data_IF_844476172138
#
_entry.id   IF_844476172138
#
_cell.length_a   1.000
_cell.length_b   1.000
_cell.length_c   1.000
_cell.angle_alpha   90.00
_cell.angle_beta   90.00
_cell.angle_gamma   90.00
#
_symmetry.space_group_name_H-M   'P 1'
#
loop_
_entity.id
_entity.type
_entity.pdbx_description
1 polymer ?
#
# COMPACT_ATOMS: atom_id res chain seq x y z
N UNK A 1 -20.50 -6.72 -27.18
CA UNK A 1 -19.39 -7.71 -26.88
C UNK A 1 -19.72 -8.26 -25.10
N UNK A 2 -19.20 -9.29 -24.64
CA UNK A 2 -19.08 -9.64 -23.52
C UNK A 2 -17.78 -9.59 -22.87
N UNK A 3 -17.08 -8.87 -21.61
CA UNK A 3 -16.05 -8.49 -21.42
C UNK A 3 -14.81 -9.89 -21.67
N UNK A 4 -14.94 -10.72 -21.50
CA UNK A 4 -14.51 -11.95 -21.25
C UNK A 4 -14.03 -12.50 -23.00
N UNK A 5 -15.02 -12.11 -23.60
CA UNK A 5 -14.96 -12.49 -25.02
C UNK A 5 -13.54 -12.24 -25.83
N UNK A 6 -13.69 -10.47 -25.23
CA UNK A 6 -13.21 -8.81 -25.67
C UNK A 6 -11.57 -9.51 -25.38
N UNK A 7 -11.18 -9.68 -24.10
CA UNK A 7 -10.34 -9.69 -23.52
C UNK A 7 -9.41 -11.30 -24.13
N UNK A 8 -10.16 -12.35 -24.57
CA UNK A 8 -9.81 -13.84 -24.90
C UNK A 8 -9.36 -13.32 -26.36
N UNK A 9 -10.12 -12.02 -27.28
CA UNK A 9 -9.40 -12.25 -28.31
C UNK A 9 -8.42 -10.94 -28.50
N UNK A 10 -8.27 -10.38 -27.28
CA UNK A 10 -6.62 -9.99 -26.78
C UNK A 10 -5.86 -10.38 -26.47
N UNK A 11 -6.08 -11.93 -26.17
CA UNK A 11 -5.34 -12.57 -25.69
C UNK A 11 -4.77 -13.07 -24.23
N UNK A 12 -6.06 -12.21 -23.33
CA UNK A 12 -6.22 -12.87 -21.96
C UNK A 12 -7.16 -13.85 -21.91
N UNK A 13 -6.09 -15.19 -20.83
CA UNK A 13 -7.08 -15.90 -20.65
C UNK A 13 -7.85 -15.78 -18.88
N UNK A 14 -8.97 -15.48 -18.49
CA UNK A 14 -9.04 -14.97 -17.14
C UNK A 14 -9.22 -16.35 -16.31
N UNK A 15 -8.55 -16.14 -15.37
CA UNK A 15 -8.65 -17.42 -14.33
C UNK A 15 -9.63 -16.78 -13.16
N UNK A 16 -9.05 -17.59 -11.56
CA UNK A 16 -9.46 -16.65 -10.11
C UNK A 16 -9.85 -15.64 -10.12
N UNK A 17 -10.44 -14.83 -9.20
CA UNK A 17 -10.73 -13.90 -8.62
C UNK A 17 -9.57 -13.86 -7.32
N UNK A 18 -8.36 -13.26 -7.21
CA UNK A 18 -7.43 -13.00 -6.42
C UNK A 18 -7.77 -12.02 -5.25
N UNK A 19 -8.64 -10.67 -5.69
CA UNK A 19 -8.79 -9.62 -4.98
C UNK A 19 -10.44 -8.95 -5.38
N UNK A 20 -11.20 -8.40 -4.11
CA UNK A 20 -12.71 -7.85 -4.42
C UNK A 20 -12.87 -6.83 -3.74
N UNK A 21 -13.41 -6.13 -3.79
CA UNK A 21 -13.24 -4.72 -3.57
C UNK A 21 -14.65 -3.99 -4.09
N UNK A 22 -15.45 -3.11 -3.22
CA UNK A 22 -16.66 -2.37 -3.96
C UNK A 22 -16.99 -2.67 -5.19
N UNK A 23 -16.44 -1.75 -5.92
CA UNK A 23 -16.65 -1.58 -7.28
C UNK A 23 -15.99 -2.15 -8.55
N UNK A 24 -15.02 -3.07 -7.74
CA UNK A 24 -13.59 -3.69 -8.82
C UNK A 24 -13.20 -5.27 -8.48
N UNK A 25 -12.74 -6.07 -9.07
CA UNK A 25 -12.20 -7.35 -8.57
C UNK A 25 -10.88 -7.36 -9.68
N UNK A 26 -10.27 -8.05 -8.96
CA UNK A 26 -9.03 -8.92 -9.27
C UNK A 26 -9.20 -9.96 -9.88
N UNK A 27 -8.64 -10.53 -11.19
CA UNK A 27 -8.17 -11.78 -11.19
C UNK A 27 -7.10 -11.96 -12.09
N UNK A 28 -6.86 -13.02 -11.73
CA UNK A 28 -5.43 -13.69 -12.36
C UNK A 28 -5.79 -14.24 -13.47
N UNK A 29 -4.45 -13.69 -14.94
CA UNK A 29 -4.69 -14.32 -16.15
C UNK A 29 -3.60 -14.59 -16.96
N UNK A 30 -3.83 -15.35 -17.73
CA UNK A 30 -2.46 -16.15 -18.80
C UNK A 30 -2.37 -15.07 -19.83
N UNK A 31 -1.51 -14.41 -20.31
CA UNK A 31 -1.28 -13.46 -21.13
C UNK A 31 -0.47 -14.15 -22.62
N UNK A 32 -0.82 -14.37 -23.28
CA UNK A 32 -0.16 -14.85 -24.94
C UNK A 32 0.82 -12.94 -24.99
N UNK A 33 -0.23 -11.93 -24.95
CA UNK A 33 1.04 -11.11 -25.14
C UNK A 33 2.42 -10.70 -24.22
N UNK A 34 2.28 -11.01 -23.10
CA UNK A 34 3.36 -10.91 -21.88
C UNK A 34 4.33 -12.13 -21.46
N UNK A 35 3.36 -13.15 -22.56
CA UNK A 35 4.17 -14.54 -22.15
C UNK A 35 4.08 -14.79 -20.38
N UNK A 36 3.03 -14.73 -19.94
CA UNK A 36 2.91 -15.31 -18.38
C UNK A 36 1.79 -15.00 -18.41
N UNK A 37 1.60 -15.02 -16.75
CA UNK A 37 0.31 -14.78 -15.73
C UNK A 37 0.86 -13.12 -15.60
N UNK A 38 -0.27 -12.22 -15.37
CA UNK A 38 -1.01 -10.97 -15.10
C UNK A 38 -2.26 -10.80 -14.26
N UNK A 39 -2.24 -9.68 -13.55
CA UNK A 39 -3.10 -9.57 -12.97
C UNK A 39 -4.50 -8.53 -13.67
N UNK A 40 -5.42 -8.65 -13.65
CA UNK A 40 -6.50 -8.18 -14.73
C UNK A 40 -7.29 -7.12 -13.40
N UNK A 41 -7.37 -6.08 -12.69
CA UNK A 41 -8.54 -5.24 -12.11
C UNK A 41 -9.17 -4.67 -12.86
N UNK A 42 -10.67 -4.92 -12.69
CA UNK A 42 -11.75 -5.03 -13.52
C UNK A 42 -12.84 -4.37 -12.73
N UNK A 43 -13.12 -2.82 -13.12
CA UNK A 43 -13.48 -1.97 -12.64
C UNK A 43 -14.61 -1.78 -13.32
N UNK A 44 -16.11 -1.75 -12.56
CA UNK A 44 -17.50 -1.65 -13.55
C UNK A 44 -17.83 0.04 -12.54
N UNK A 45 -17.62 1.07 -13.95
CA UNK A 45 -17.93 2.20 -13.65
C UNK A 45 -19.46 2.51 -13.45
N UNK A 46 -19.91 1.34 -13.67
CA UNK A 46 -21.98 1.76 -13.76
C UNK A 46 -22.57 1.45 -12.13
N UNK A 47 -21.47 0.87 -12.03
CA UNK A 47 -21.78 0.60 -10.06
C UNK A 47 -21.28 1.48 -9.59
N UNK A 48 -20.47 2.08 -9.57
CA UNK A 48 -19.42 3.10 -9.15
C UNK A 48 -20.58 4.12 -9.00
N UNK A 49 -20.20 4.80 -7.48
CA UNK A 49 -20.87 5.82 -7.16
C UNK A 49 -19.91 7.47 -8.26
N UNK A 50 -20.46 8.09 -8.84
CA UNK A 50 -20.27 9.42 -9.52
C UNK A 50 -18.69 10.10 -9.08
N UNK A 51 -18.54 10.39 -7.63
CA UNK A 51 -17.53 10.39 -7.16
C UNK A 51 -15.97 9.77 -7.58
N UNK A 52 -16.63 8.22 -7.22
CA UNK A 52 -15.47 7.47 -7.41
C UNK A 52 -15.14 7.43 -8.92
N UNK A 53 -15.92 7.26 -9.91
CA UNK A 53 -15.42 7.19 -11.63
C UNK A 53 -15.06 8.83 -11.75
N UNK A 54 -15.63 10.01 -11.43
CA UNK A 54 -15.16 11.33 -11.61
C UNK A 54 -13.87 12.65 -11.38
N UNK A 55 -13.68 11.51 -9.61
CA UNK A 55 -12.06 12.13 -8.97
C UNK A 55 -11.39 11.09 -8.69
N UNK A 56 -11.68 9.92 -7.97
CA UNK A 56 -10.78 8.90 -7.74
C UNK A 56 -10.26 7.90 -8.39
N UNK A 57 -10.81 7.19 -9.64
CA UNK A 57 -10.63 6.34 -10.45
C UNK A 57 -9.58 7.44 -11.65
N UNK A 58 -10.05 8.54 -12.05
CA UNK A 58 -9.22 9.15 -12.99
C UNK A 58 -7.64 9.42 -12.14
N UNK A 59 -7.90 10.07 -10.67
CA UNK A 59 -6.51 9.99 -10.46
C UNK A 59 -5.46 8.60 -10.10
N UNK A 60 -5.97 8.04 -9.86
CA UNK A 60 -5.64 6.64 -9.58
C UNK A 60 -5.04 5.68 -11.13
N UNK A 61 -5.82 6.67 -12.26
CA UNK A 61 -5.34 6.00 -13.10
C UNK A 61 -4.03 6.57 -13.54
N UNK A 62 -4.24 8.52 -13.27
CA UNK A 62 -2.77 8.83 -13.88
C UNK A 62 -1.49 8.61 -13.16
N UNK A 63 -1.59 8.27 -11.59
CA UNK A 63 -0.69 7.99 -11.41
C UNK A 63 -0.19 6.61 -11.62
N UNK A 64 -1.06 5.58 -12.00
CA UNK A 64 -0.57 4.79 -12.50
C UNK A 64 0.40 4.27 -14.02
N UNK A 65 0.07 5.57 -14.51
CA UNK A 65 0.24 5.83 -15.97
C UNK A 65 1.67 6.21 -16.12
N UNK A 66 2.07 7.40 -14.90
CA UNK A 66 3.53 7.99 -14.46
C UNK A 66 4.14 7.49 -13.80
N UNK A 67 3.76 6.78 -12.72
CA UNK A 67 4.88 5.70 -12.19
C UNK A 67 5.67 4.73 -12.69
N UNK A 68 7.31 4.78 -12.46
CA UNK A 68 7.94 3.64 -13.07
C UNK A 68 8.98 3.37 -11.70
N UNK A 69 9.04 2.39 -11.39
CA UNK A 69 10.08 2.09 -10.04
C UNK A 69 9.77 0.74 -9.75
N UNK A 70 10.95 0.14 -10.10
CA UNK A 70 10.72 -1.33 -9.45
C UNK A 70 9.96 -2.75 -8.70
N UNK A 71 9.87 -1.20 -7.27
CA UNK A 71 8.55 -1.76 -6.18
C UNK A 71 7.23 -0.89 -6.40
N UNK A 72 6.84 -0.62 -7.25
CA UNK A 72 5.49 -0.39 -7.70
C UNK A 72 4.91 -1.37 -8.73
N UNK A 73 3.83 -1.54 -8.82
CA UNK A 73 3.11 -2.53 -9.85
C UNK A 73 3.50 -2.16 -10.93
N UNK A 74 3.87 -2.77 -12.09
CA UNK A 74 3.90 -2.28 -13.44
C UNK A 74 2.20 -2.42 -13.61
N UNK A 75 1.85 -1.52 -14.89
CA UNK A 75 0.85 -1.64 -15.44
C UNK A 75 1.51 -1.61 -16.74
N UNK A 76 0.82 -2.56 -17.45
CA UNK A 76 1.14 -3.03 -19.27
C UNK A 76 0.09 -2.39 -19.95
N UNK A 77 -1.40 -2.15 -19.54
CA UNK A 77 -2.36 -1.54 -20.73
C UNK A 77 -3.99 -1.34 -20.28
N UNK A 78 -4.28 -0.61 -20.67
CA UNK A 78 -5.74 -0.19 -19.49
C UNK A 78 -6.93 -0.59 -21.36
N UNK A 79 -7.85 -1.68 -20.45
CA UNK A 79 -9.09 -1.67 -22.11
C UNK A 79 -9.98 -0.88 -21.37
N UNK A 80 -10.24 0.04 -22.17
CA UNK A 80 -11.93 0.05 -22.18
C UNK A 80 -12.67 -0.30 -22.82
N UNK A 81 -13.72 -0.45 -22.47
CA UNK A 81 -14.87 -1.56 -22.81
C UNK A 81 -16.23 -0.65 -22.71
N UNK A 82 -16.93 -0.39 -24.45
CA UNK A 82 -18.61 0.26 -24.41
C UNK A 82 -19.64 0.07 -23.29
N UNK A 83 -19.64 -1.39 -22.56
CA UNK A 83 -20.20 -1.76 -21.04
C UNK A 83 -20.33 -0.92 -19.86
N UNK A 84 -19.45 0.09 -19.91
CA UNK A 84 -18.62 1.13 -19.25
C UNK A 84 -17.75 -0.23 -18.01
N UNK A 85 -16.98 -1.10 -18.64
CA UNK A 85 -15.75 -1.67 -17.76
C UNK A 85 -14.60 -1.17 -18.18
N UNK A 86 -13.62 -0.91 -17.06
CA UNK A 86 -12.08 -0.75 -17.40
C UNK A 86 -11.54 -1.90 -16.84
N UNK A 87 -10.81 -2.45 -17.33
CA UNK A 87 -9.41 -3.00 -17.29
C UNK A 87 -8.30 -2.68 -17.38
N UNK A 88 -7.68 -3.26 -15.99
CA UNK A 88 -6.50 -2.61 -16.10
C UNK A 88 -5.78 -3.96 -15.93
N UNK A 89 -4.47 -4.06 -16.64
CA UNK A 89 -3.79 -5.31 -16.96
C UNK A 89 -2.41 -4.57 -16.45
N UNK A 90 -1.61 -5.58 -15.22
CA UNK A 90 -0.77 -5.29 -14.57
C UNK A 90 0.25 -6.61 -14.07
N UNK A 91 1.18 -6.31 -13.41
CA UNK A 91 1.92 -7.57 -12.98
C UNK A 91 1.29 -8.66 -11.66
N UNK A 92 1.22 -9.62 -12.37
CA UNK A 92 0.84 -10.34 -10.86
C UNK A 92 1.96 -10.64 -10.12
N UNK A 93 1.47 -11.03 -8.60
CA UNK A 93 2.03 -11.26 -8.03
C UNK A 93 1.59 -12.11 -7.04
N UNK A 94 2.93 -13.26 -6.05
CA UNK A 94 2.03 -14.32 -5.97
C UNK A 94 1.79 -14.44 -4.83
N UNK A 95 1.57 -13.17 -3.66
CA UNK A 95 0.81 -13.35 -2.36
C UNK A 95 1.18 -11.62 -1.54
N UNK A 96 0.20 -11.65 -1.14
CA UNK A 96 0.40 -10.02 -0.40
C UNK A 96 1.43 -10.23 1.44
N UNK A 97 1.72 -9.04 1.40
CA UNK A 97 2.84 -9.30 2.93
C UNK A 97 1.54 -9.81 3.57
N UNK A 98 0.44 -9.37 4.15
CA UNK A 98 -0.48 -9.41 5.16
C UNK A 98 -0.28 -11.10 5.36
N UNK A 99 -0.73 -12.11 4.23
CA UNK A 99 -0.64 -13.63 3.88
C UNK A 99 0.51 -13.89 4.14
N UNK A 100 1.58 -13.32 4.24
CA UNK A 100 2.70 -13.71 4.47
C UNK A 100 3.07 -14.00 6.08
N UNK A 101 2.67 -12.56 6.37
CA UNK A 101 2.67 -12.36 7.76
C UNK A 101 2.03 -13.40 8.63
N UNK A 102 0.74 -13.52 8.11
CA UNK A 102 -0.11 -14.60 8.78
C UNK A 102 0.29 -15.88 8.66
N UNK A 103 0.92 -16.39 7.75
CA UNK A 103 1.46 -17.56 7.31
C UNK A 103 2.54 -17.99 8.51
N UNK A 104 3.57 -17.44 8.65
CA UNK A 104 4.80 -17.07 9.01
C UNK A 104 4.90 -16.69 10.96
N UNK A 105 4.03 -16.28 11.07
CA UNK A 105 3.22 -15.19 12.03
C UNK A 105 4.01 -14.12 12.28
N UNK A 106 5.26 -14.09 11.57
CA UNK A 106 5.90 -12.68 11.31
C UNK A 106 6.72 -12.45 9.99
N UNK A 107 7.21 -11.82 9.77
CA UNK A 107 8.66 -11.54 8.90
C UNK A 107 9.74 -11.46 9.29
N UNK A 108 10.75 -12.94 9.43
CA UNK A 108 12.29 -12.91 10.19
C UNK A 108 12.91 -11.61 9.85
N UNK A 109 13.47 -11.03 10.76
CA UNK A 109 14.09 -9.69 10.63
C UNK A 109 14.72 -9.30 10.13
N UNK A 110 15.91 -10.25 9.18
CA UNK A 110 16.87 -9.76 7.76
C UNK A 110 15.78 -9.41 6.57
N UNK A 111 14.66 -10.75 6.77
CA UNK A 111 13.70 -10.45 5.39
C UNK A 111 13.01 -9.35 5.63
N UNK A 112 12.76 -8.83 6.99
CA UNK A 112 12.00 -7.71 7.09
C UNK A 112 12.19 -6.45 6.87
N UNK A 113 13.83 -6.40 7.00
CA UNK A 113 14.29 -5.16 6.81
C UNK A 113 14.83 -4.96 5.43
N UNK A 114 15.18 -5.52 4.51
CA UNK A 114 15.24 -5.95 3.67
C UNK A 114 14.18 -5.45 2.51
N UNK A 115 12.66 -6.22 3.28
CA UNK A 115 11.62 -5.63 1.81
C UNK A 115 11.23 -4.41 2.54
N UNK A 116 11.14 -4.31 3.63
CA UNK A 116 10.92 -2.50 4.56
C UNK A 116 11.93 -1.73 3.89
N UNK A 117 13.23 -1.84 3.47
CA UNK A 117 13.70 -1.07 2.35
C UNK A 117 13.55 -0.34 1.28
N UNK A 118 13.02 -2.01 0.49
CA UNK A 118 12.46 -1.91 -1.05
C UNK A 118 10.80 -0.97 -0.47
N UNK A 119 9.97 -1.10 0.33
CA UNK A 119 8.64 -0.24 0.67
C UNK A 119 9.10 1.61 1.09
N UNK A 120 10.19 1.35 1.74
CA UNK A 120 10.35 2.96 2.13
C UNK A 120 10.98 3.36 0.82
N UNK A 121 11.99 3.12 -0.48
CA UNK A 121 11.78 2.93 -1.10
C UNK A 121 10.65 3.72 -2.38
N UNK A 122 10.28 3.04 -2.35
CA UNK A 122 8.45 3.43 -3.48
C UNK A 122 8.41 4.08 -2.78
N UNK A 123 7.93 4.34 -1.65
CA UNK A 123 6.96 5.43 -1.03
C UNK A 123 7.52 6.71 -0.96
N UNK A 124 9.36 6.42 -0.70
CA UNK A 124 10.20 7.94 -0.79
C UNK A 124 9.72 8.35 -2.92
N UNK A 125 9.94 7.93 -3.62
CA UNK A 125 9.89 7.87 -4.77
C UNK A 125 8.76 8.41 -5.26
N UNK A 126 7.60 8.29 -4.59
CA UNK A 126 6.28 8.54 -4.95
C UNK A 126 6.10 9.74 -4.26
N UNK A 127 6.88 10.15 -3.13
CA UNK A 127 6.88 11.23 -2.41
C UNK A 127 7.92 12.57 -3.21
N UNK A 128 8.96 12.18 -3.84
CA UNK A 128 9.54 13.16 -4.24
C UNK A 128 8.89 13.30 -6.00
N UNK A 129 7.98 12.86 -6.36
CA UNK A 129 7.15 12.94 -7.55
C UNK A 129 6.08 13.65 -6.99
N UNK A 130 5.56 14.22 -6.13
CA UNK A 130 4.65 14.93 -5.53
C UNK A 130 3.49 14.06 -5.50
N UNK A 131 3.32 12.54 -5.32
CA UNK A 131 2.10 11.91 -5.05
C UNK A 131 2.87 11.25 -3.47
N UNK A 132 1.41 10.49 -3.34
CA UNK A 132 0.85 10.09 -2.42
C UNK A 132 0.04 9.14 -2.40
N UNK A 133 0.14 7.45 -1.44
CA UNK A 133 -1.22 6.51 -1.56
C UNK A 133 -1.84 6.84 -0.82
N UNK A 134 -2.11 7.09 0.14
CA UNK A 134 -2.95 7.43 1.29
C UNK A 134 -3.67 6.13 1.71
N UNK A 135 -3.39 5.09 1.51
CA UNK A 135 -3.56 3.34 1.80
C UNK A 135 -2.90 2.66 2.02
N UNK A 136 -1.42 2.87 2.41
CA UNK A 136 -0.59 2.33 2.45
C UNK A 136 -0.77 1.13 3.88
N UNK A 137 -0.85 -0.21 3.62
CA UNK A 137 -1.56 -1.47 4.32
C UNK A 137 -0.63 -2.73 3.82
N UNK A 138 -0.82 -3.81 4.79
CA UNK A 138 -0.02 -5.35 4.36
C UNK A 138 -0.56 -5.89 3.16
N UNK A 139 -1.81 -5.62 3.01
CA UNK A 139 -2.57 -5.96 1.76
C UNK A 139 -2.35 -5.44 0.22
N UNK A 140 -1.53 -4.09 0.43
CA UNK A 140 -1.50 -3.56 -0.38
C UNK A 140 0.08 -3.32 -1.07
N UNK A 141 0.76 -4.28 -0.57
CA UNK A 141 2.14 -4.63 -0.48
C UNK A 141 2.38 -6.18 -0.93
N UNK A 142 2.94 -6.19 -2.30
CA UNK A 142 2.93 -7.48 -2.40
C UNK A 142 4.02 -8.65 -2.98
N UNK A 143 3.69 -9.47 -2.89
CA UNK A 143 5.87 -10.19 -2.88
C UNK A 143 5.80 -10.83 -4.06
N UNK A 144 6.83 -10.81 -4.97
CA UNK A 144 7.40 -11.98 -5.62
C UNK A 144 7.18 -13.75 -5.36
N UNK A 145 6.74 -14.41 -6.25
CA UNK A 145 7.00 -15.64 -5.80
C UNK A 145 8.30 -16.50 -4.83
N UNK A 146 9.82 -15.46 -4.91
CA UNK A 146 10.69 -16.08 -4.25
C UNK A 146 10.37 -15.02 -2.63
N UNK A 147 9.32 -14.29 -2.36
CA UNK A 147 8.94 -12.83 -1.39
C UNK A 147 10.25 -12.43 -1.02
N UNK A 148 11.08 -11.93 -1.63
CA UNK A 148 12.12 -11.19 -1.81
C UNK A 148 12.20 -10.15 -2.73
N UNK A 149 11.18 -9.90 -3.20
CA UNK A 149 10.47 -8.44 -3.99
C UNK A 149 9.20 -7.82 -3.39
N UNK A 150 8.96 -6.55 -3.41
CA UNK A 150 8.07 -5.79 -2.88
C UNK A 150 7.43 -5.24 -3.89
N UNK A 151 6.28 -5.32 -4.42
CA UNK A 151 5.54 -3.89 -5.33
C UNK A 151 4.15 -3.71 -4.43
N UNK A 152 4.40 -2.41 -4.38
CA UNK A 152 3.15 -1.53 -3.61
C UNK A 152 2.15 -1.64 -5.73
N UNK A 153 0.93 -1.85 -4.84
CA UNK A 153 -0.27 -1.56 -5.43
C UNK A 153 -1.77 -0.70 -4.95
N UNK A 154 -2.00 -0.63 -6.14
CA UNK A 154 -3.53 -0.12 -5.43
C UNK A 154 -3.67 1.56 -4.89
N UNK A 155 -3.55 2.04 -6.11
CA UNK A 155 -3.82 3.94 -5.40
C UNK A 155 -4.91 4.17 -5.57
N UNK A 156 -6.17 3.72 -5.70
CA UNK A 156 -7.48 4.29 -5.32
C UNK A 156 -7.73 5.43 -4.25
N UNK A 157 -6.87 5.72 -3.61
CA UNK A 157 -7.16 6.96 -2.81
C UNK A 157 -5.42 7.88 -3.25
N UNK A 158 -4.71 7.36 -4.22
CA UNK A 158 -3.76 8.03 -4.14
C UNK A 158 -4.11 9.23 -5.04
N UNK A 159 -2.83 10.80 -4.51
CA UNK A 159 -3.65 11.86 -5.15
C UNK A 159 -2.18 12.37 -5.10
N UNK A 160 -1.96 13.68 -6.33
CA UNK A 160 -0.76 14.39 -5.96
C UNK A 160 -0.86 15.34 -4.79
N UNK A 161 0.35 15.47 -3.99
CA UNK A 161 0.19 16.29 -2.69
C UNK A 161 1.98 17.13 -2.94
N UNK A 162 1.56 18.61 -3.26
CA UNK A 162 2.49 19.29 -3.05
C UNK A 162 3.24 19.81 -1.69
N UNK A 163 2.65 19.15 -0.79
CA UNK A 163 2.89 19.50 0.56
C UNK A 163 2.29 21.11 0.67
N UNK A 164 2.26 21.56 1.98
CA UNK A 164 1.92 23.14 2.48
C UNK A 164 2.19 24.06 1.49
N UNK A 165 0.80 24.71 1.49
CA UNK A 165 -0.48 24.19 2.45
C UNK A 165 -1.36 23.29 1.58
N UNK A 166 -1.31 22.38 1.19
CA UNK A 166 -2.27 21.06 0.13
C UNK A 166 -2.17 20.19 1.15
N UNK A 167 -3.28 20.69 2.06
CA UNK A 167 -3.36 19.75 3.51
C UNK A 167 -4.84 18.98 2.41
N UNK A 168 -5.21 17.48 3.17
CA UNK A 168 -6.45 16.75 2.86
C UNK A 168 -7.30 17.13 3.80
N UNK A 169 -8.37 16.89 3.39
CA UNK A 169 -9.52 17.01 4.40
C UNK A 169 -10.53 15.87 4.49
N UNK A 170 -9.89 14.91 3.51
CA UNK A 170 -11.01 14.01 3.29
C UNK A 170 -9.97 12.44 4.09
N UNK A 171 -10.85 11.79 4.88
CA UNK A 171 -11.12 10.66 5.35
C UNK A 171 -10.48 9.47 4.12
N UNK A 172 -9.81 8.50 4.00
CA UNK A 172 -9.80 7.69 3.71
C UNK A 172 -8.43 6.42 3.64
N UNK A 173 -8.67 5.24 3.38
CA UNK A 173 -7.65 4.40 3.57
C UNK A 173 -8.37 3.70 4.73
N UNK A 174 -7.37 2.74 5.10
CA UNK A 174 -7.85 1.59 6.13
C UNK A 174 -8.07 2.38 7.82
N UNK A 175 -8.62 2.08 8.72
CA UNK A 175 -8.77 2.48 9.84
C UNK A 175 -7.68 2.14 10.95
N UNK A 176 -7.36 1.02 10.36
CA UNK A 176 -6.63 0.16 11.45
C UNK A 176 -4.80 1.02 11.37
N UNK A 177 -4.46 1.37 9.79
CA UNK A 177 -3.80 2.38 9.68
C UNK A 177 -3.38 3.68 9.39
N UNK A 178 -4.76 4.19 9.92
CA UNK A 178 -5.05 5.75 9.71
C UNK A 178 -4.05 6.38 10.81
N UNK A 179 -3.47 7.30 10.46
CA UNK A 179 -3.04 8.28 11.45
C UNK A 179 -4.01 9.28 12.61
N UNK A 180 -3.27 9.67 13.52
CA UNK A 180 -4.36 10.38 14.69
C UNK A 180 -4.87 11.42 14.10
N UNK A 181 -4.34 12.06 13.21
CA UNK A 181 -4.90 13.39 12.82
C UNK A 181 -5.88 12.90 12.01
N UNK A 182 -5.90 12.24 10.95
CA UNK A 182 -6.46 11.36 9.98
C UNK A 182 -8.42 10.98 10.82
N UNK A 183 -8.08 10.00 11.93
CA UNK A 183 -9.03 9.35 12.94
C UNK A 183 -9.58 10.71 13.69
N UNK A 184 -9.24 11.83 13.97
CA UNK A 184 -9.92 13.33 14.48
C UNK A 184 -10.20 14.22 13.83
N UNK A 185 -10.28 13.49 12.22
CA UNK A 185 -10.87 14.72 11.23
C UNK A 185 -9.94 15.80 11.38
N UNK A 186 -9.04 16.24 11.66
CA UNK A 186 -8.21 17.26 11.41
C UNK A 186 -7.60 17.30 9.79
N UNK A 187 -7.35 18.36 9.23
CA UNK A 187 -6.68 18.69 8.14
C UNK A 187 -5.57 18.17 7.91
N UNK A 188 -5.21 16.97 7.46
CA UNK A 188 -3.07 16.37 7.17
C UNK A 188 -2.69 16.71 6.45
N UNK A 189 -1.32 16.45 6.48
CA UNK A 189 -0.41 16.50 5.59
C UNK A 189 0.01 14.91 4.88
N UNK A 190 -0.71 14.91 3.59
CA UNK A 190 -0.81 13.01 3.07
C UNK A 190 0.41 12.62 2.80
N UNK A 191 1.73 13.16 2.83
CA UNK A 191 3.29 12.46 2.99
C UNK A 191 3.56 11.91 4.46
N UNK A 192 2.86 12.95 5.44
CA UNK A 192 3.30 12.47 6.80
C UNK A 192 2.01 11.51 7.84
N UNK A 193 0.68 11.42 6.96
CA UNK A 193 -0.24 10.36 6.75
C UNK A 193 0.59 8.65 6.17
N UNK A 194 1.54 8.72 5.23
CA UNK A 194 1.74 7.62 4.52
C UNK A 194 2.84 7.58 5.63
N UNK A 195 3.81 8.22 6.04
CA UNK A 195 4.91 7.88 6.92
C UNK A 195 4.79 6.90 8.11
N UNK A 196 3.34 7.21 9.03
CA UNK A 196 2.51 6.88 9.73
C UNK A 196 2.19 5.29 9.27
N UNK A 197 1.28 5.35 8.12
CA UNK A 197 0.82 3.98 7.87
C UNK A 197 2.20 2.87 7.76
N UNK A 198 3.19 3.25 7.27
CA UNK A 198 4.74 2.47 6.88
C UNK A 198 4.96 2.12 8.39
N UNK A 199 4.88 2.75 9.43
CA UNK A 199 5.25 2.60 10.65
C UNK A 199 4.60 1.65 11.41
N UNK A 200 3.14 1.60 11.02
CA UNK A 200 2.39 0.18 11.08
C UNK A 200 2.43 -0.67 10.14
N UNK A 201 2.74 -0.45 8.79
CA UNK A 201 3.33 -1.78 7.91
C UNK A 201 4.97 -2.70 8.66
N UNK A 202 5.40 -1.69 9.20
CA UNK A 202 6.85 -1.94 9.91
C UNK A 202 6.51 -2.90 11.18
N UNK A 203 5.87 -2.38 11.68
CA UNK A 203 5.41 -3.35 13.38
C UNK A 203 4.70 -4.76 12.59
N UNK A 204 3.52 -4.66 12.15
CA UNK A 204 2.86 -6.14 11.60
C UNK A 204 4.12 -6.96 10.85
N UNK A 205 4.95 -6.16 10.04
CA UNK A 205 5.76 -7.13 9.86
C UNK A 205 6.77 -7.90 10.43
N UNK A 206 7.15 -7.32 11.74
CA UNK A 206 8.09 -7.66 12.97
C UNK A 206 7.63 -8.34 14.01
N UNK A 207 5.90 -7.99 14.15
CA UNK A 207 5.73 -8.54 15.22
C UNK A 207 4.40 -9.55 15.25
N UNK A 208 3.80 -9.68 14.01
CA UNK A 208 2.81 -10.30 13.31
C UNK A 208 1.31 -9.47 14.16
N UNK A 209 1.46 -8.42 14.81
CA UNK A 209 0.23 -8.40 14.92
C UNK A 209 0.12 -6.25 14.85
N UNK A 210 -1.68 -6.14 14.76
CA UNK A 210 -1.51 -4.55 15.21
C UNK A 210 -1.29 -4.14 16.16
N UNK A 211 0.08 -2.75 15.58
CA UNK A 211 0.59 -1.74 16.66
C UNK A 211 -0.71 -1.44 18.01
N UNK A 212 -2.18 -1.25 17.44
CA UNK A 212 -3.03 -0.36 18.43
C UNK A 212 -4.20 -1.03 18.03
N UNK A 213 -5.01 -1.59 18.81
CA UNK A 213 -6.19 -2.36 19.11
C UNK A 213 -7.30 -1.72 18.51
N UNK A 214 -7.74 -1.66 17.42
CA UNK A 214 -8.42 -1.57 16.39
C UNK A 214 -10.49 -1.77 16.13
N UNK A 215 -10.18 -2.50 17.54
CA UNK A 215 -11.84 -2.98 17.75
C UNK A 215 -12.48 -2.10 18.41
N UNK A 216 -12.03 -0.70 18.64
CA UNK A 216 -12.73 0.80 18.61
C UNK A 216 -12.27 1.59 18.10
N UNK A 217 -12.84 1.69 16.91
CA UNK A 217 -11.97 2.73 16.28
C UNK A 217 -12.24 4.17 17.20
N UNK A 218 -12.98 4.42 17.46
CA UNK A 218 -13.06 5.78 18.06
C UNK A 218 -12.30 6.11 19.25
N UNK A 219 -12.24 4.86 20.63
CA UNK A 219 -10.72 5.00 20.92
C UNK A 219 -9.37 5.06 20.33
N UNK A 220 -9.25 4.87 19.30
CA UNK A 220 -7.77 4.54 18.70
C UNK A 220 -6.95 5.57 18.48
N UNK A 221 -7.24 7.07 18.74
CA UNK A 221 -6.36 8.26 18.88
C UNK A 221 -5.66 7.84 20.24
N UNK A 222 -6.38 7.62 21.15
CA UNK A 222 -6.16 7.58 22.56
C UNK A 222 -5.29 6.89 23.24
N UNK A 223 -5.36 5.87 22.40
CA UNK A 223 -4.22 4.34 22.18
C UNK A 223 -3.29 4.70 21.88
N UNK A 224 -2.92 5.25 20.34
CA UNK A 224 -2.07 5.57 19.81
C UNK A 224 -1.32 6.46 20.68
N UNK A 225 -1.92 7.54 21.36
CA UNK A 225 -1.25 8.95 22.33
C UNK A 225 -0.62 8.11 22.92
N UNK A 226 -0.65 6.98 23.43
CA UNK A 226 0.09 6.33 24.65
C UNK A 226 1.50 5.57 24.24
N UNK A 227 1.29 5.57 22.49
CA UNK A 227 2.79 4.97 22.33
C UNK A 227 2.44 3.11 21.98
N UNK A 228 3.40 2.89 21.25
CA UNK A 228 3.16 1.52 20.71
C UNK A 228 3.84 0.60 21.65
N UNK A 229 3.18 -0.61 21.81
CA UNK A 229 3.49 -1.94 22.86
C UNK A 229 4.43 -3.33 22.34
N UNK A 230 5.08 -3.89 23.00
CA UNK A 230 5.80 -4.98 22.23
C UNK A 230 4.79 -6.10 22.45
N UNK A 231 4.57 -7.34 22.08
CA UNK A 231 4.73 -8.62 22.55
C UNK A 231 5.58 -9.41 23.50
N UNK A 232 5.06 -10.04 24.57
CA UNK A 232 6.31 -10.11 25.45
C UNK A 232 6.71 -11.39 24.46
N UNK A 233 7.95 -11.55 25.65
CA UNK A 233 9.35 -11.85 24.81
C UNK A 233 9.61 -12.27 23.10
N UNK A 234 9.19 -11.20 22.71
CA UNK A 234 9.88 -10.96 21.44
C UNK A 234 10.73 -10.04 21.78
N UNK A 235 12.36 -10.19 21.26
CA UNK A 235 13.21 -9.79 20.76
C UNK A 235 13.65 -8.88 19.68
N UNK A 236 13.28 -7.73 19.22
CA UNK A 236 13.87 -6.96 18.34
C UNK A 236 14.67 -5.77 18.36
N UNK A 237 15.35 -5.91 17.76
CA UNK A 237 16.91 -4.74 17.67
C UNK A 237 16.44 -3.51 17.75
N UNK A 238 17.30 -2.79 19.18
CA UNK A 238 17.04 -1.52 19.57
C UNK A 238 16.41 -0.58 18.03
N UNK A 239 18.06 -0.68 16.87
CA UNK A 239 17.36 0.26 15.63
C UNK A 239 16.07 -0.38 15.08
N UNK A 240 15.46 -1.15 15.16
CA UNK A 240 13.95 -1.65 14.61
C UNK A 240 12.73 -0.68 15.06
N UNK A 241 13.17 -0.93 17.14
CA UNK A 241 11.80 -0.55 17.80
C UNK A 241 12.59 1.34 17.67
N UNK A 242 13.16 1.84 17.72
CA UNK A 242 13.86 3.36 17.58
C UNK A 242 12.82 3.95 16.15
N UNK A 243 13.45 3.07 14.90
CA UNK A 243 12.82 3.39 13.63
C UNK A 243 10.89 3.35 13.94
N UNK A 244 10.26 2.37 14.16
CA UNK A 244 8.91 2.73 14.88
C UNK A 244 8.32 3.40 15.28
N UNK A 245 9.29 3.71 16.83
CA UNK A 245 8.79 4.69 17.35
C UNK A 245 8.91 6.49 16.49
N UNK A 246 9.65 6.33 15.91
CA UNK A 246 9.99 7.64 14.75
C UNK A 246 8.95 7.55 13.73
N UNK A 247 8.43 7.04 13.24
CA UNK A 247 7.13 6.69 12.56
C UNK A 247 6.19 6.77 12.99
N UNK A 248 5.82 6.47 13.76
CA UNK A 248 4.36 6.71 14.91
C UNK A 248 4.31 7.35 15.82
N UNK A 249 4.83 8.43 15.89
CA UNK A 249 5.11 9.40 16.46
C UNK A 249 3.47 10.73 16.20
N UNK A 250 2.95 10.62 17.44
CA UNK A 250 1.67 11.19 17.43
C UNK A 250 1.59 12.25 16.80
N UNK A 251 2.86 13.19 16.67
CA UNK A 251 2.43 14.45 16.32
C UNK A 251 3.12 14.37 14.72
N UNK A 252 2.03 14.59 13.18
CA UNK A 252 2.94 14.54 12.28
C UNK A 252 4.46 15.77 11.88
N UNK A 253 4.45 16.22 12.45
CA UNK A 253 5.60 16.96 12.35
C UNK A 253 7.24 16.16 12.72
N UNK A 254 6.83 15.81 13.74
CA UNK A 254 7.71 15.09 14.57
C UNK A 254 8.36 13.38 13.80
N UNK A 255 7.71 13.57 13.06
CA UNK A 255 7.45 11.89 11.95
C UNK A 255 8.65 12.49 10.94
N UNK A 256 9.46 11.48 10.81
CA UNK A 256 10.23 11.79 9.47
C UNK A 256 9.72 12.14 7.96
N UNK A 257 10.88 12.87 7.36
CA UNK A 257 10.04 12.39 5.80
C UNK A 257 10.46 10.78 5.17
N UNK A 258 9.75 10.34 4.07
CA UNK A 258 10.16 9.40 3.69
C UNK A 258 12.06 9.15 2.72
N UNK A 259 12.28 10.52 2.25
CA UNK A 259 13.67 10.29 2.14
C UNK A 259 14.38 9.97 3.76
N UNK A 260 14.04 11.00 4.31
CA UNK A 260 15.00 10.43 6.10
C UNK A 260 15.04 9.01 6.33
N UNK A 261 13.17 8.39 6.56
CA UNK A 261 12.98 6.58 6.37
C UNK A 261 14.22 5.84 5.68
N UNK A 262 14.21 6.02 4.11
CA UNK A 262 15.04 5.66 3.62
C UNK A 262 16.75 5.50 3.73
N UNK A 263 16.87 6.34 4.90
CA UNK A 263 18.25 6.84 5.10
C UNK A 263 18.68 6.20 6.01
N UNK A 264 17.84 5.91 7.13
CA UNK A 264 17.83 4.99 8.30
C UNK A 264 18.39 3.84 8.39
N UNK A 265 19.61 4.30 9.48
CA UNK A 265 20.55 2.94 9.93
C UNK A 265 20.19 2.15 10.03
N UNK A 266 19.01 1.56 10.57
CA UNK A 266 18.36 -0.03 10.52
C UNK A 266 18.48 -0.38 8.95
N UNK A 267 18.35 0.23 7.89
CA UNK A 267 17.84 -0.36 6.60
C UNK A 267 19.20 -0.12 6.10
N UNK A 268 20.20 0.50 6.27
CA UNK A 268 21.41 0.77 5.78
C UNK A 268 22.43 -0.33 6.56
N UNK A 269 22.93 -0.57 7.73
CA UNK A 269 23.58 -0.93 8.40
C UNK A 269 22.92 -3.01 8.29
N UNK A 270 23.20 -3.44 8.02
CA UNK A 270 22.58 -5.10 8.52
C UNK A 270 22.81 -5.40 9.85
N UNK A 271 22.37 -5.59 10.89
CA UNK A 271 21.98 -6.30 11.96
C UNK A 271 22.99 -7.22 12.22
N UNK A 272 24.18 -6.22 12.53
CA UNK A 272 25.76 -6.97 13.38
C UNK A 272 25.08 -6.90 14.78
N UNK A 273 24.15 -7.61 15.01
CA UNK A 273 23.56 -8.34 16.60
C UNK A 273 23.99 -9.52 16.54
#
# INVERSE_FOLDING_TARGET
MSGDKLLSELGYKLGRTIGEGSYSKVKVATSKKYKGTVAIKVVDRRRAPPDFVNKFLPRELSILRGVRHPHIVHVFEFIEVCNGKLYIVMEAAATDLLQAVQRNGRIPGGQARDLFAQIAGAVRYLHDHHLVHRDLKCENVLLSPDERRVKLTDFGFGRQAHGYPDLSTTYCGSAAYASPEVLLGIPYDPKKYDVWSLGVVLYVMVTGCMPFDDSDIAGLPRRQKRGVLYPDGLELSERCKALIAELLQFSPSARPSAGQVARNGWLRAGDSG
#
